data_IF_431093949555
#
_entry.id   IF_431093949555
#
_cell.length_a   1.000
_cell.length_b   1.000
_cell.length_c   1.000
_cell.angle_alpha   90.00
_cell.angle_beta   90.00
_cell.angle_gamma   90.00
#
_symmetry.space_group_name_H-M   'P 1'
#
loop_
_entity.id
_entity.type
_entity.pdbx_description
1 polymer ?
#
# COMPACT_ATOMS: atom_id res chain seq x y z
N UNK A 1 21.32 6.53 -74.21
CA UNK A 1 20.85 5.68 -73.75
C UNK A 1 21.50 4.79 -71.87
N UNK A 2 22.93 4.66 -72.18
CA UNK A 2 23.45 4.34 -70.58
C UNK A 2 23.39 5.44 -69.60
N UNK A 3 23.40 6.74 -69.90
CA UNK A 3 23.24 7.71 -68.78
C UNK A 3 21.94 7.56 -68.18
N UNK A 4 20.84 7.06 -68.64
CA UNK A 4 19.42 7.52 -68.41
C UNK A 4 19.43 6.20 -67.44
N UNK A 5 19.75 4.96 -67.45
CA UNK A 5 19.83 3.72 -66.90
C UNK A 5 20.44 3.88 -65.74
N UNK A 6 21.46 4.61 -65.51
CA UNK A 6 22.34 4.71 -64.40
C UNK A 6 21.90 5.83 -63.68
N UNK A 7 20.94 6.58 -64.00
CA UNK A 7 19.93 7.55 -62.77
C UNK A 7 18.66 6.44 -62.21
N UNK A 8 18.32 5.88 -63.51
CA UNK A 8 17.04 4.72 -62.86
C UNK A 8 17.70 3.62 -61.81
N UNK A 9 18.70 3.32 -61.65
CA UNK A 9 19.24 2.64 -60.96
C UNK A 9 19.52 2.99 -59.81
N UNK A 10 20.49 4.29 -59.56
CA UNK A 10 20.59 5.11 -58.19
C UNK A 10 18.91 5.60 -57.43
N UNK A 11 17.95 5.59 -58.70
CA UNK A 11 16.96 6.10 -57.57
C UNK A 11 16.00 4.95 -57.48
N UNK A 12 16.24 3.46 -57.90
CA UNK A 12 15.54 2.36 -57.27
C UNK A 12 16.24 2.19 -55.75
N UNK A 13 17.87 2.20 -56.03
CA UNK A 13 18.92 1.98 -54.75
C UNK A 13 18.51 3.06 -53.69
N UNK A 14 17.93 4.65 -53.60
CA UNK A 14 17.36 5.05 -52.54
C UNK A 14 15.95 4.92 -52.21
N UNK A 15 15.66 4.21 -52.90
CA UNK A 15 13.95 3.93 -52.37
C UNK A 15 13.90 2.23 -51.20
N UNK A 16 14.76 1.75 -51.41
CA UNK A 16 15.39 0.54 -50.60
C UNK A 16 16.02 0.87 -49.41
N UNK A 17 16.59 2.15 -49.03
CA UNK A 17 16.87 2.66 -47.88
C UNK A 17 15.72 3.45 -46.84
N UNK A 18 14.91 3.58 -47.13
CA UNK A 18 13.58 4.39 -46.31
C UNK A 18 12.95 2.83 -45.35
N UNK A 19 13.32 1.70 -45.46
CA UNK A 19 13.05 1.03 -44.25
C UNK A 19 13.83 1.06 -43.35
N UNK A 20 13.73 1.85 -42.31
CA UNK A 20 14.57 1.95 -40.66
C UNK A 20 13.35 1.14 -40.26
N UNK A 21 13.83 -0.32 -40.07
CA UNK A 21 12.14 -0.40 -38.98
C UNK A 21 12.63 0.57 -37.13
N UNK A 22 11.70 1.33 -36.91
CA UNK A 22 11.66 1.85 -35.69
C UNK A 22 11.98 1.37 -34.96
N UNK A 23 12.64 1.87 -33.57
CA UNK A 23 13.85 1.58 -32.86
C UNK A 23 13.04 1.99 -31.54
N UNK A 24 11.67 0.76 -31.65
CA UNK A 24 11.32 0.97 -29.84
C UNK A 24 12.18 0.97 -29.12
N UNK A 25 12.70 2.32 -28.71
CA UNK A 25 13.53 2.48 -27.21
C UNK A 25 12.32 2.27 -26.75
N UNK A 26 12.10 1.53 -25.56
CA UNK A 26 10.74 1.41 -24.82
C UNK A 26 11.47 2.15 -23.61
N UNK A 27 10.93 3.59 -23.07
CA UNK A 27 11.83 3.90 -21.68
C UNK A 27 11.68 2.98 -20.71
N UNK A 28 12.74 2.82 -19.75
CA UNK A 28 12.88 1.92 -18.82
C UNK A 28 11.96 1.59 -17.80
N UNK A 29 10.89 2.66 -17.77
CA UNK A 29 10.12 2.51 -16.47
C UNK A 29 9.17 1.93 -16.83
N UNK A 30 8.98 1.67 -18.78
CA UNK A 30 7.68 0.82 -19.06
C UNK A 30 8.01 -0.32 -18.95
N UNK A 31 8.94 -1.00 -18.56
CA UNK A 31 9.32 -2.66 -18.26
C UNK A 31 8.98 -3.07 -17.04
N UNK A 32 8.63 -2.19 -16.00
CA UNK A 32 7.67 -2.76 -14.75
C UNK A 32 6.72 -3.10 -14.30
N UNK A 33 6.04 -3.84 -15.17
CA UNK A 33 4.55 -4.98 -15.24
C UNK A 33 4.21 -4.66 -14.99
N UNK A 34 3.59 -5.04 -13.28
CA UNK A 34 2.23 -4.32 -12.84
C UNK A 34 2.97 -3.22 -11.78
N UNK A 35 2.27 -2.75 -11.71
CA UNK A 35 2.89 -1.11 -10.69
C UNK A 35 2.09 -1.21 -9.79
N UNK A 36 1.09 -1.38 -9.46
CA UNK A 36 -0.27 -1.82 -8.00
C UNK A 36 -0.86 -3.33 -8.05
N UNK A 37 -1.11 -3.43 -7.17
CA UNK A 37 -2.53 -4.45 -6.79
C UNK A 37 -3.62 -3.37 -5.83
N UNK A 38 -4.76 -3.32 -6.21
CA UNK A 38 -6.14 -3.18 -5.11
C UNK A 38 -6.92 -4.06 -4.71
N UNK A 39 -6.85 -4.98 -4.26
CA UNK A 39 -7.72 -5.69 -3.07
C UNK A 39 -9.07 -5.03 -2.60
N UNK A 40 -10.23 -5.44 -3.27
CA UNK A 40 -11.50 -5.09 -3.10
C UNK A 40 -12.73 -6.20 -2.48
N UNK A 41 -12.92 -5.39 -1.04
CA UNK A 41 -14.48 -6.65 -0.67
C UNK A 41 -15.14 -6.97 -1.58
N UNK A 42 -15.63 -8.54 -1.54
CA UNK A 42 -16.66 -9.15 -2.46
C UNK A 42 -17.78 -9.80 -1.69
N UNK A 43 -18.07 -9.09 -0.23
CA UNK A 43 -18.74 -10.11 0.46
C UNK A 43 -18.74 -8.47 1.76
N UNK A 44 -20.11 -8.76 2.50
CA UNK A 44 -20.29 -8.11 3.61
C UNK A 44 -20.84 -6.74 3.29
N UNK A 45 -21.14 -6.00 3.91
CA UNK A 45 -20.96 -4.31 4.44
C UNK A 45 -19.96 -3.60 3.44
N UNK A 46 -19.16 -4.10 3.17
CA UNK A 46 -17.49 -3.56 2.53
C UNK A 46 -18.10 -3.74 0.95
N UNK A 47 -18.56 -4.45 0.24
CA UNK A 47 -19.05 -4.91 -1.15
C UNK A 47 -17.97 -3.31 -1.28
N UNK A 48 -17.32 -3.83 -2.70
CA UNK A 48 -16.62 -3.05 -3.40
C UNK A 48 -15.80 -1.44 -2.93
N UNK A 49 -15.71 -1.82 -1.52
CA UNK A 49 -14.64 -1.10 -0.85
C UNK A 49 -13.33 -1.47 -0.91
N UNK A 50 -11.99 -0.56 -0.97
CA UNK A 50 -10.76 -0.84 -1.01
C UNK A 50 -9.96 -1.73 0.14
N UNK A 51 -10.07 -2.55 0.69
CA UNK A 51 -8.93 -2.98 1.64
C UNK A 51 -7.78 -2.31 1.51
N UNK A 52 -6.90 -2.64 0.36
CA UNK A 52 -5.51 -1.71 0.27
C UNK A 52 -5.27 -1.71 -1.25
N UNK A 53 -4.77 -0.76 -1.29
CA UNK A 53 -3.71 -0.71 -2.41
C UNK A 53 -2.01 -0.83 -2.40
N UNK A 54 -1.65 -2.01 -2.79
CA UNK A 54 -0.32 -2.28 -2.85
C UNK A 54 0.30 -1.75 -4.04
N UNK A 55 1.41 -0.60 -4.15
CA UNK A 55 2.11 -0.71 -4.88
C UNK A 55 3.44 -1.45 -4.42
N UNK A 56 3.68 -1.77 -6.01
CA UNK A 56 4.87 -2.75 -6.23
C UNK A 56 6.23 -1.90 -6.53
N UNK A 57 6.71 -1.90 -5.48
CA UNK A 57 8.26 -1.29 -5.45
C UNK A 57 9.77 -1.66 -6.10
N UNK A 58 9.12 -2.99 -6.37
CA UNK A 58 10.62 -3.76 -7.27
C UNK A 58 9.85 -4.95 -7.93
N UNK A 59 9.53 -4.36 -9.37
CA UNK A 59 9.29 -5.51 -10.33
C UNK A 59 9.78 -6.51 -10.93
N UNK A 60 11.22 -6.59 -10.12
CA UNK A 60 11.92 -7.77 -10.79
C UNK A 60 11.37 -8.91 -9.54
N UNK A 61 10.65 -8.88 -8.38
CA UNK A 61 10.21 -10.04 -7.81
C UNK A 61 9.11 -10.98 -8.65
N UNK A 62 8.94 -11.81 -8.15
CA UNK A 62 7.79 -12.96 -8.94
C UNK A 62 6.56 -12.94 -8.15
N UNK A 63 6.83 -12.32 -6.62
CA UNK A 63 5.41 -13.21 -6.22
C UNK A 63 5.45 -11.62 -4.77
N UNK A 64 4.00 -11.33 -4.91
CA UNK A 64 3.59 -10.05 -4.68
C UNK A 64 2.71 -10.75 -3.36
N UNK A 65 2.84 -10.00 -2.08
CA UNK A 65 2.04 -10.47 -0.77
C UNK A 65 1.74 -9.03 -0.85
N UNK A 66 0.24 -9.39 -0.72
CA UNK A 66 -0.86 -7.98 -0.52
C UNK A 66 -0.89 -7.80 1.40
N UNK A 67 -0.25 -6.78 1.56
CA UNK A 67 -0.48 -6.36 2.85
C UNK A 67 -1.93 -6.02 3.17
N UNK A 68 -2.92 -6.70 3.48
CA UNK A 68 -4.09 -7.28 4.38
C UNK A 68 -4.44 -6.49 5.48
N UNK A 69 -4.85 -5.29 5.78
CA UNK A 69 -5.43 -4.58 7.07
C UNK A 69 -5.64 -6.18 8.00
N UNK A 70 -5.41 -5.50 9.62
CA UNK A 70 -5.85 -7.08 10.36
C UNK A 70 -7.53 -6.95 10.34
N UNK A 71 -7.93 -5.14 10.74
CA UNK A 71 -8.94 -4.94 10.79
C UNK A 71 -9.87 -4.28 10.00
N UNK A 72 -10.73 -4.13 9.46
CA UNK A 72 -11.25 -3.35 8.73
C UNK A 72 -13.20 -2.83 8.91
N UNK A 73 -13.42 -1.60 9.07
CA UNK A 73 -12.03 -0.45 9.17
C UNK A 73 -11.46 -0.49 10.00
N UNK A 74 -10.31 0.01 9.97
CA UNK A 74 -9.26 0.45 10.79
C UNK A 74 -9.62 0.09 12.42
N UNK A 75 -10.55 0.79 13.10
CA UNK A 75 -11.28 1.56 14.07
C UNK A 75 -12.13 0.41 14.43
N UNK A 76 -12.32 -0.82 13.61
CA UNK A 76 -13.52 -1.81 14.36
C UNK A 76 -12.45 -3.12 14.58
N UNK A 77 -13.59 -4.19 15.65
CA UNK A 77 -12.52 -5.44 15.79
C UNK A 77 -13.18 -6.27 14.48
N UNK A 78 -13.33 -5.66 13.25
CA UNK A 78 -13.86 -6.94 12.14
C UNK A 78 -12.73 -7.36 12.02
N UNK A 79 -12.70 -8.44 11.86
CA UNK A 79 -11.01 -9.04 11.35
C UNK A 79 -11.26 -9.51 9.54
N UNK A 80 -10.58 -9.44 9.16
CA UNK A 80 -10.18 -9.17 7.37
C UNK A 80 -10.23 -10.66 7.12
N UNK A 81 -10.05 -11.79 7.92
CA UNK A 81 -9.53 -13.40 7.86
C UNK A 81 -10.46 -13.80 6.61
N UNK A 82 -11.85 -14.04 7.14
CA UNK A 82 -12.89 -14.29 6.25
C UNK A 82 -13.15 -13.80 4.63
N UNK A 83 -12.62 -12.40 4.52
CA UNK A 83 -12.75 -11.82 3.55
C UNK A 83 -12.19 -12.34 2.50
N UNK A 84 -10.40 -12.50 2.93
CA UNK A 84 -9.28 -12.89 2.25
C UNK A 84 -8.97 -14.49 1.21
N UNK A 85 -10.37 -15.15 1.78
CA UNK A 85 -11.13 -16.18 1.13
C UNK A 85 -11.47 -15.99 -0.18
N UNK A 86 -12.18 -14.76 -0.91
CA UNK A 86 -12.72 -13.84 -1.87
C UNK A 86 -12.70 -12.70 -2.17
N UNK A 87 -11.62 -12.06 -2.05
CA UNK A 87 -11.20 -10.55 -2.52
C UNK A 87 -11.00 -10.27 -4.34
N UNK A 88 -11.63 -9.54 -4.82
CA UNK A 88 -11.42 -9.18 -6.00
C UNK A 88 -10.57 -7.96 -6.44
N UNK A 89 -9.42 -8.65 -7.20
CA UNK A 89 -8.21 -7.96 -7.12
C UNK A 89 -8.08 -7.21 -8.67
N UNK A 90 -7.23 -6.11 -9.27
CA UNK A 90 -7.31 -5.15 -9.80
C UNK A 90 -6.05 -4.93 -9.80
N UNK A 91 -5.43 -4.94 -10.92
CA UNK A 91 -3.87 -4.83 -11.41
C UNK A 91 -3.74 -3.64 -12.17
N UNK A 92 -3.20 -2.45 -11.83
CA UNK A 92 -2.74 -1.58 -12.66
C UNK A 92 -1.26 -2.28 -13.47
N UNK A 93 -1.24 -2.12 -14.95
CA UNK A 93 -0.34 -2.66 -15.72
C UNK A 93 0.53 -1.55 -16.61
N UNK A 94 1.58 -1.82 -16.64
CA UNK A 94 2.51 -1.03 -17.60
C UNK A 94 1.28 -1.28 -19.32
N UNK A 95 1.51 -0.13 -20.06
CA UNK A 95 1.30 0.08 -21.20
C UNK A 95 2.01 -1.41 -22.13
N UNK A 96 0.48 -1.95 -22.45
CA UNK A 96 1.15 -3.26 -23.48
C UNK A 96 1.12 -4.45 -23.40
N UNK A 97 1.40 -4.31 -21.74
CA UNK A 97 1.64 -5.53 -21.03
C UNK A 97 0.30 -6.44 -20.81
N UNK A 98 0.05 -7.71 -20.95
CA UNK A 98 -0.83 -8.43 -20.24
C UNK A 98 -0.55 -9.44 -19.64
N UNK A 99 -1.55 -10.12 -18.91
CA UNK A 99 -1.76 -11.25 -18.17
C UNK A 99 -2.47 -12.36 -18.33
N UNK A 100 -2.50 -13.50 -17.86
CA UNK A 100 -3.17 -14.88 -17.93
C UNK A 100 -3.16 -15.67 -16.83
N UNK A 101 -4.12 -16.04 -16.35
CA UNK A 101 -6.12 -15.74 -16.51
C UNK A 101 -6.00 -14.46 -16.14
N UNK A 102 -6.84 -13.92 -16.65
CA UNK A 102 -7.84 -12.66 -16.00
C UNK A 102 -6.90 -12.32 -14.41
N UNK A 103 -7.37 -11.36 -13.74
CA UNK A 103 -7.27 -11.00 -12.40
C UNK A 103 -8.66 -10.94 -12.41
N UNK A 104 -9.24 -11.67 -11.24
CA UNK A 104 -10.67 -11.57 -10.89
C UNK A 104 -10.84 -12.24 -9.54
N UNK A 105 -11.84 -12.63 -8.59
CA UNK A 105 -11.83 -13.06 -7.32
C UNK A 105 -11.04 -14.29 -7.06
N UNK A 106 -10.17 -13.74 -6.02
CA UNK A 106 -8.87 -14.36 -5.71
C UNK A 106 -8.86 -14.90 -4.32
N UNK A 107 -8.82 -16.07 -3.72
CA UNK A 107 -8.59 -16.76 -2.69
C UNK A 107 -7.06 -16.09 -2.15
N UNK A 108 -7.05 -15.05 -1.30
CA UNK A 108 -5.63 -14.89 -1.14
C UNK A 108 -4.54 -15.45 0.08
N UNK A 109 -5.49 -16.22 0.72
CA UNK A 109 -4.86 -17.26 2.18
C UNK A 109 -4.25 -18.50 1.19
N UNK A 110 -4.47 -18.14 -0.09
CA UNK A 110 -3.60 -19.32 -1.17
C UNK A 110 -1.78 -18.89 -2.15
N UNK A 111 -1.54 -19.61 -2.64
CA UNK A 111 -0.37 -18.74 -3.82
C UNK A 111 -1.37 -18.96 -4.90
N UNK A 112 -1.45 -17.67 -5.56
CA UNK A 112 -2.14 -17.59 -7.08
C UNK A 112 -1.71 -17.46 -8.25
N UNK A 113 -1.08 -18.33 -9.40
CA UNK A 113 -0.32 -17.89 -10.41
C UNK A 113 -0.53 -18.00 -11.37
N UNK A 114 -0.36 -16.73 -12.08
CA UNK A 114 -0.21 -15.93 -13.53
C UNK A 114 0.88 -15.87 -14.39
N UNK A 115 0.91 -15.98 -15.72
CA UNK A 115 1.80 -15.69 -16.85
C UNK A 115 1.23 -14.14 -17.10
N UNK A 116 2.57 -13.36 -16.73
CA UNK A 116 2.37 -11.75 -17.14
C UNK A 116 3.27 -12.13 -18.38
N UNK A 117 2.87 -11.16 -19.27
CA UNK A 117 3.47 -10.92 -20.68
C UNK A 117 4.09 -9.24 -21.07
N UNK A 118 4.94 -9.21 -20.75
CA UNK A 118 5.59 -7.81 -21.51
C UNK A 118 5.06 -7.26 -22.33
N UNK A 119 5.42 -6.08 -22.89
CA UNK A 119 5.19 -5.14 -24.59
C UNK A 119 6.31 -5.98 -25.52
N UNK A 120 7.55 -6.92 -25.04
CA UNK A 120 7.99 -7.30 -26.66
C UNK A 120 7.58 -8.94 -26.44
N UNK A 121 6.73 -9.34 -25.43
CA UNK A 121 5.79 -10.52 -25.41
C UNK A 121 7.23 -11.80 -24.89
N UNK A 122 7.72 -10.98 -24.01
CA UNK A 122 8.76 -11.70 -22.69
C UNK A 122 7.73 -12.58 -21.60
N UNK A 123 7.53 -13.58 -21.53
CA UNK A 123 6.53 -14.58 -20.35
C UNK A 123 7.39 -14.48 -19.10
N UNK A 124 6.63 -13.94 -18.07
CA UNK A 124 6.91 -14.35 -16.53
C UNK A 124 5.97 -15.14 -16.00
N UNK A 125 6.07 -16.17 -14.99
CA UNK A 125 5.59 -16.22 -14.41
C UNK A 125 5.62 -15.64 -12.95
N UNK A 126 4.51 -15.51 -12.48
CA UNK A 126 3.99 -14.26 -10.68
C UNK A 126 2.91 -15.13 -10.14
N UNK A 127 3.70 -14.84 -8.91
CA UNK A 127 2.07 -15.71 -7.84
C UNK A 127 2.04 -14.35 -6.94
N UNK A 128 0.23 -14.02 -6.65
CA UNK A 128 -0.37 -13.08 -5.51
C UNK A 128 -0.58 -14.09 -4.82
N UNK A 129 -0.60 -13.80 -3.52
CA UNK A 129 -0.97 -14.03 -2.17
C UNK A 129 -1.25 -12.81 -1.37
N UNK A 130 -2.13 -13.09 -0.14
CA UNK A 130 -2.02 -12.13 1.07
C UNK A 130 -1.34 -12.34 2.18
N UNK A 131 -0.70 -11.19 2.81
CA UNK A 131 -1.13 -11.36 4.70
C UNK A 131 -1.52 -10.64 5.10
N UNK A 132 -2.24 -11.10 6.47
CA UNK A 132 -2.54 -10.06 7.41
C UNK A 132 -1.78 -9.34 8.27
N UNK A 133 -1.51 -8.08 8.26
CA UNK A 133 -0.74 -7.07 8.76
C UNK A 133 -1.05 -6.14 9.75
N UNK A 134 -0.65 -6.44 11.04
CA UNK A 134 -1.72 -5.59 12.02
C UNK A 134 -0.82 -3.92 12.07
N UNK A 135 -2.12 -3.10 12.30
CA UNK A 135 -1.45 -1.17 12.04
C UNK A 135 0.22 -1.40 13.06
N UNK A 136 0.80 -0.42 12.91
CA UNK A 136 1.86 -0.40 13.75
C UNK A 136 1.92 0.98 14.47
N UNK A 137 0.72 1.77 14.19
CA UNK A 137 0.54 3.18 14.76
C UNK A 137 0.24 3.02 16.62
N UNK A 138 1.07 3.37 16.94
CA UNK A 138 0.62 4.01 18.15
C UNK A 138 0.82 5.39 18.44
N UNK A 139 -0.37 6.18 18.54
CA UNK A 139 -0.15 7.66 18.58
C UNK A 139 -1.34 7.83 19.63
N UNK A 140 -1.11 9.06 20.36
CA UNK A 140 -1.93 9.21 21.49
C UNK A 140 -2.55 10.38 20.98
N UNK A 141 -4.11 10.43 20.57
CA UNK A 141 -5.05 11.74 20.36
C UNK A 141 -5.39 12.17 21.12
N UNK A 142 -5.37 11.91 22.11
CA UNK A 142 -5.85 13.32 23.30
C UNK A 142 -5.20 12.74 24.63
N UNK A 143 -4.82 13.65 25.47
CA UNK A 143 -4.83 13.28 27.11
C UNK A 143 -5.30 14.52 28.00
N UNK A 144 -6.11 14.68 28.83
CA UNK A 144 -6.04 15.46 30.04
C UNK A 144 -6.52 15.08 31.27
N UNK A 145 -6.02 15.70 32.46
CA UNK A 145 -6.52 15.92 33.28
C UNK A 145 -8.06 16.05 33.89
N UNK A 146 -9.21 15.27 33.53
CA UNK A 146 -10.67 16.07 33.91
C UNK A 146 -10.86 16.72 35.26
N UNK A 147 -10.33 16.12 36.23
CA UNK A 147 -10.43 16.59 37.62
C UNK A 147 -9.90 18.00 38.04
N UNK A 148 -8.98 18.67 36.97
CA UNK A 148 -8.01 19.80 37.09
C UNK A 148 -8.88 20.65 36.20
N UNK A 149 -9.30 20.10 35.09
CA UNK A 149 -9.40 20.54 33.37
C UNK A 149 -8.51 21.45 33.09
N UNK A 150 -7.31 19.92 33.10
CA UNK A 150 -6.24 20.07 31.94
C UNK A 150 -6.56 19.63 31.06
N UNK A 151 -5.91 20.18 30.02
CA UNK A 151 -5.86 19.07 28.47
C UNK A 151 -4.54 19.43 28.06
N UNK A 152 -3.52 18.08 28.23
CA UNK A 152 -2.51 18.09 27.43
C UNK A 152 -1.95 18.39 26.67
N UNK A 153 -0.47 18.85 25.98
CA UNK A 153 -0.37 19.62 25.07
C UNK A 153 0.65 18.31 23.96
N UNK A 154 0.19 17.66 23.17
CA UNK A 154 0.98 16.52 22.50
C UNK A 154 1.94 16.93 21.70
N UNK A 155 2.93 16.12 21.62
CA UNK A 155 4.38 16.54 20.61
C UNK A 155 4.69 14.98 20.03
N UNK A 156 3.97 14.80 18.92
CA UNK A 156 4.29 13.79 18.59
C UNK A 156 5.29 13.30 17.74
N UNK A 157 6.60 14.38 17.51
CA UNK A 157 7.74 13.84 17.13
C UNK A 157 8.46 13.29 18.30
N UNK A 158 8.10 14.25 19.58
CA UNK A 158 9.53 14.05 20.81
C UNK A 158 8.83 12.85 21.53
N UNK A 159 7.51 12.32 21.27
CA UNK A 159 6.37 11.57 22.30
C UNK A 159 6.42 11.72 23.35
N UNK A 160 6.17 12.90 23.39
CA UNK A 160 5.71 13.85 24.94
C UNK A 160 4.41 14.47 24.89
N UNK A 161 4.18 14.58 26.19
CA UNK A 161 2.71 15.52 26.79
C UNK A 161 3.04 16.25 27.95
N UNK A 162 2.69 17.44 27.45
CA UNK A 162 3.12 18.63 28.34
C UNK A 162 1.84 19.10 29.15
N UNK A 163 1.82 18.95 30.16
CA UNK A 163 0.79 19.16 31.10
C UNK A 163 1.07 20.89 31.78
N UNK A 164 0.73 21.84 31.93
CA UNK A 164 0.39 22.92 32.91
C UNK A 164 -0.69 23.40 34.00
N UNK A 165 -0.23 23.26 34.87
CA UNK A 165 -1.01 23.62 36.16
C UNK A 165 0.09 24.28 37.41
N UNK A 166 -1.18 24.82 38.02
CA UNK A 166 -0.64 25.76 39.31
C UNK A 166 -1.12 24.58 40.59
N UNK A 167 -1.87 23.63 40.30
CA UNK A 167 -2.50 22.47 41.29
C UNK A 167 -1.34 21.70 41.32
N UNK A 168 -1.72 21.09 42.62
CA UNK A 168 -1.21 19.32 42.59
C UNK A 168 -1.38 18.74 42.13
N UNK A 169 -0.97 17.86 40.92
CA UNK A 169 -0.82 16.70 40.11
C UNK A 169 -0.55 15.87 40.73
N UNK A 170 0.09 15.40 42.24
CA UNK A 170 0.95 13.80 42.88
C UNK A 170 -0.17 13.17 42.43
N UNK A 171 -1.24 12.59 42.43
CA UNK A 171 -2.32 11.37 42.54
C UNK A 171 -3.34 12.09 41.71
N UNK A 172 -3.24 11.79 40.09
CA UNK A 172 -4.30 11.95 39.75
C UNK A 172 -4.65 11.19 38.70
N UNK A 173 -5.67 11.10 38.17
CA UNK A 173 -6.15 9.93 36.93
C UNK A 173 -6.02 10.53 35.74
N UNK A 174 -5.55 10.30 34.81
CA UNK A 174 -6.17 11.04 33.76
C UNK A 174 -6.47 10.52 32.01
N UNK A 175 -7.74 10.86 31.37
CA UNK A 175 -8.52 10.23 30.26
C UNK A 175 -7.50 10.66 29.19
N UNK A 176 -7.87 9.54 28.14
CA UNK A 176 -6.49 9.69 26.88
C UNK A 176 -7.28 8.92 26.22
N UNK A 177 -7.54 9.26 24.35
CA UNK A 177 -7.45 8.58 23.19
C UNK A 177 -6.11 7.90 22.76
N UNK A 178 -6.23 6.60 22.35
CA UNK A 178 -5.03 6.17 21.34
C UNK A 178 -5.73 5.62 20.23
N UNK A 179 -4.67 5.81 19.09
CA UNK A 179 -4.84 5.04 18.30
C UNK A 179 -5.52 3.72 17.82
N UNK A 180 -6.26 3.06 16.94
CA UNK A 180 -6.98 2.03 17.06
C UNK A 180 -6.45 0.71 17.63
N UNK A 181 -6.71 0.00 18.77
CA UNK A 181 -5.96 -1.05 18.72
C UNK A 181 -4.46 -0.83 19.69
N UNK A 182 -4.06 0.40 19.99
CA UNK A 182 -3.10 0.52 20.74
C UNK A 182 -3.42 1.12 22.27
N UNK A 183 -2.49 0.34 22.84
CA UNK A 183 -2.66 0.04 24.71
C UNK A 183 -1.82 1.25 24.86
N UNK A 184 -1.86 1.29 26.57
CA UNK A 184 -1.31 2.37 27.05
C UNK A 184 -0.38 1.82 28.28
N UNK A 185 0.54 1.48 29.18
CA UNK A 185 0.63 1.02 30.32
C UNK A 185 2.21 1.86 30.91
N UNK A 186 1.89 1.85 32.13
CA UNK A 186 0.26 2.18 33.37
C UNK A 186 -0.67 2.89 32.71
N UNK A 187 -2.22 2.51 32.90
CA UNK A 187 -3.00 3.29 32.48
C UNK A 187 -3.64 4.06 33.42
N UNK A 188 -3.23 5.33 33.18
CA UNK A 188 -4.12 6.34 33.93
C UNK A 188 -5.17 6.56 34.20
N UNK A 189 -5.96 5.89 33.00
CA UNK A 189 -8.05 6.25 33.57
C UNK A 189 -8.01 5.11 34.53
N UNK A 190 -7.32 4.41 35.05
CA UNK A 190 -7.24 3.50 36.41
C UNK A 190 -6.63 3.49 37.76
N UNK A 191 -5.27 3.90 37.09
CA UNK A 191 -4.11 4.24 38.22
C UNK A 191 -4.29 5.41 38.54
N UNK A 192 -4.19 5.92 39.56
CA UNK A 192 -3.78 7.59 39.63
C UNK A 192 -1.90 7.43 39.90
N UNK A 193 -1.50 8.43 38.64
CA UNK A 193 -0.53 8.41 38.48
C UNK A 193 0.14 10.39 39.16
N UNK A 194 1.36 10.44 39.19
CA UNK A 194 1.89 11.59 39.67
C UNK A 194 2.92 12.29 38.85
N UNK A 195 1.77 13.55 37.86
CA UNK A 195 2.27 14.46 37.05
C UNK A 195 2.85 15.62 37.30
N UNK A 196 3.33 15.74 38.65
CA UNK A 196 4.56 16.95 38.91
C UNK A 196 5.58 16.63 38.48
N UNK A 197 6.09 15.54 38.12
CA UNK A 197 7.31 14.91 37.60
C UNK A 197 6.99 14.07 36.37
N UNK A 198 7.83 14.28 35.15
CA UNK A 198 8.19 13.17 34.32
C UNK A 198 7.54 12.04 34.35
N UNK A 199 6.67 11.77 33.72
CA UNK A 199 6.15 9.70 34.20
C UNK A 199 6.28 9.01 32.70
N UNK A 200 6.87 7.96 32.30
CA UNK A 200 6.86 7.49 31.50
C UNK A 200 5.55 6.50 31.22
N UNK A 201 4.73 6.37 30.36
CA UNK A 201 3.57 6.15 29.51
C UNK A 201 3.47 4.53 28.25
#
# INVERSE_FOLDING_TARGET
MKKNILYLLLGILALTSSCQDPEYVLPTADRQGITSLTALFTSGPYVDKEAVVYTIADASVDKYVIPMPWYYPENSDNETSEYMKAMRIQAKLAPNCTREPVLSILDLTKENYFTYTDAQGYKKQIWITGERVKSTKCQLLSFSIPSEDITGIIDEDHKTVSLISAEDLSSCLADYSLSAHATMSPDPKTEPLNFNSPVEL
#
